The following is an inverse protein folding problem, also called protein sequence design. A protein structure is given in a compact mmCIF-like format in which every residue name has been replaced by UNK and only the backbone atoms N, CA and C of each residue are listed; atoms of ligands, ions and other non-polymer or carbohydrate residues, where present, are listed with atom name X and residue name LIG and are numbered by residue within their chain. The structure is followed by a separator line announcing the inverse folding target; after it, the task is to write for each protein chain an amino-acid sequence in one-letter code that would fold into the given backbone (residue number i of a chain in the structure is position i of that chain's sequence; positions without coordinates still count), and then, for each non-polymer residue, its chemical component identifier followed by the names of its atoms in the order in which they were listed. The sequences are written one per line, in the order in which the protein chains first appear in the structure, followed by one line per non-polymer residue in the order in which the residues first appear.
data_IF_043019722450
#
_entry.id   IF_043019722450
#
_cell.length_a   1.000
_cell.length_b   1.000
_cell.length_c   1.000
_cell.angle_alpha   90.00
_cell.angle_beta   90.00
_cell.angle_gamma   90.00
#
_symmetry.space_group_name_H-M   'P 1'
#
loop_
_entity.id
_entity.type
_entity.pdbx_description
1 polymer ?
#
# COMPACT_ATOMS: atom_id res chain seq x y z
N UNK A 1 -63.39 -22.48 -34.43
CA UNK A 1 -63.00 -23.55 -33.41
C UNK A 1 -62.66 -22.78 -32.18
N UNK A 2 -63.64 -22.29 -31.46
CA UNK A 2 -65.04 -22.30 -30.79
C UNK A 2 -64.91 -23.37 -29.82
N UNK A 3 -65.41 -23.72 -28.74
CA UNK A 3 -65.84 -23.87 -27.78
C UNK A 3 -64.87 -23.34 -26.45
N UNK A 4 -65.74 -23.23 -24.68
CA UNK A 4 -66.58 -22.57 -24.70
C UNK A 4 -67.49 -24.01 -24.34
N UNK A 5 -68.29 -24.35 -22.84
CA UNK A 5 -68.62 -23.27 -21.86
C UNK A 5 -68.76 -24.22 -20.50
N UNK A 6 -68.93 -23.82 -19.14
CA UNK A 6 -68.85 -22.52 -18.88
C UNK A 6 -69.00 -22.41 -16.98
N UNK A 7 -69.71 -21.33 -16.24
CA UNK A 7 -69.60 -21.26 -14.79
C UNK A 7 -71.00 -22.11 -14.05
N UNK A 8 -71.08 -22.33 -12.61
CA UNK A 8 -72.09 -21.58 -12.02
C UNK A 8 -72.02 -20.78 -10.95
N UNK A 9 -72.29 -19.35 -10.71
CA UNK A 9 -72.27 -19.04 -9.35
C UNK A 9 -73.41 -19.47 -8.30
N UNK A 10 -73.71 -19.30 -7.08
CA UNK A 10 -74.59 -19.06 -6.15
C UNK A 10 -74.17 -18.08 -5.27
N UNK A 11 -74.54 -17.25 -4.39
CA UNK A 11 -74.65 -16.00 -3.46
C UNK A 11 -75.31 -15.67 -2.32
N UNK A 12 -74.91 -16.18 -1.21
CA UNK A 12 -75.26 -14.89 0.11
C UNK A 12 -76.76 -15.20 0.36
N UNK A 13 -77.24 -15.53 1.84
CA UNK A 13 -77.34 -14.95 2.73
C UNK A 13 -77.20 -15.30 4.37
N UNK A 14 -76.75 -14.46 5.47
CA UNK A 14 -76.90 -12.92 5.84
C UNK A 14 -78.11 -13.33 7.32
N UNK A 15 -77.47 -12.74 8.60
CA UNK A 15 -77.86 -12.75 10.07
C UNK A 15 -78.47 -14.01 10.37
N UNK A 16 -78.18 -13.95 11.24
CA UNK A 16 -78.88 -13.11 12.77
C UNK A 16 -78.14 -14.07 14.22
N UNK A 17 -78.19 -12.83 15.27
CA UNK A 17 -77.91 -13.28 16.46
C UNK A 17 -78.90 -13.01 17.48
N UNK A 18 -79.05 -14.44 18.54
CA UNK A 18 -79.79 -13.42 19.36
C UNK A 18 -79.26 -14.00 21.13
N UNK A 19 -79.00 -13.33 21.93
CA UNK A 19 -79.24 -13.63 23.43
C UNK A 19 -79.53 -14.87 23.99
N UNK A 20 -78.96 -15.32 25.29
CA UNK A 20 -79.44 -15.18 26.67
C UNK A 20 -80.37 -16.54 26.63
N UNK A 21 -80.16 -17.32 27.52
CA UNK A 21 -80.07 -16.83 29.03
C UNK A 21 -79.40 -18.08 29.68
N UNK A 22 -78.80 -17.64 31.27
CA UNK A 22 -78.60 -18.67 32.21
C UNK A 22 -79.22 -19.82 33.10
N UNK A 23 -78.73 -20.64 33.06
CA UNK A 23 -79.49 -21.83 34.26
C UNK A 23 -77.97 -22.02 35.20
N UNK A 24 -78.34 -21.78 36.61
CA UNK A 24 -77.44 -21.97 37.45
C UNK A 24 -77.38 -23.26 38.39
N UNK A 25 -76.36 -24.07 39.09
CA UNK A 25 -76.13 -25.07 39.43
C UNK A 25 -74.59 -24.27 40.97
N UNK A 26 -74.71 -24.83 41.79
CA UNK A 26 -74.14 -23.61 42.92
C UNK A 26 -72.70 -23.35 43.10
N UNK A 27 -72.53 -22.15 43.09
CA UNK A 27 -71.32 -21.98 43.50
C UNK A 27 -70.95 -21.77 44.56
N UNK A 28 -69.58 -22.28 45.05
CA UNK A 28 -69.44 -22.61 46.88
C UNK A 28 -69.17 -21.34 47.49
N UNK A 29 -69.91 -20.59 47.51
CA UNK A 29 -69.86 -19.42 48.60
C UNK A 29 -69.18 -19.45 49.42
N UNK A 30 -69.01 -19.98 50.07
CA UNK A 30 -68.28 -20.51 51.41
C UNK A 30 -66.69 -19.74 51.01
N UNK A 31 -65.85 -20.04 50.54
CA UNK A 31 -64.61 -19.85 50.02
C UNK A 31 -64.44 -18.28 49.71
N UNK A 32 -65.33 -17.45 49.14
CA UNK A 32 -65.22 -16.62 48.99
C UNK A 32 -65.37 -15.46 50.49
N UNK A 33 -66.56 -16.02 51.24
CA UNK A 33 -66.81 -15.97 52.65
C UNK A 33 -65.96 -15.56 53.67
N UNK A 34 -64.93 -17.27 53.55
CA UNK A 34 -63.62 -17.17 53.84
C UNK A 34 -62.47 -16.33 53.85
N UNK A 35 -62.74 -16.02 52.51
CA UNK A 35 -61.65 -14.77 52.16
C UNK A 35 -62.17 -13.58 52.56
N UNK A 36 -63.16 -13.28 52.66
CA UNK A 36 -64.18 -11.85 52.61
C UNK A 36 -63.49 -11.88 54.24
N UNK A 37 -64.10 -12.76 54.77
CA UNK A 37 -63.69 -12.42 56.51
C UNK A 37 -62.22 -12.46 56.65
N UNK A 38 -61.18 -13.14 56.46
CA UNK A 38 -59.96 -13.24 56.43
C UNK A 38 -59.45 -11.51 56.31
N UNK A 39 -59.91 -11.61 54.70
CA UNK A 39 -59.18 -10.16 54.47
C UNK A 39 -59.70 -9.12 55.25
N UNK A 40 -60.96 -9.08 55.96
CA UNK A 40 -61.61 -7.81 56.54
C UNK A 40 -61.16 -8.03 57.69
N UNK A 41 -60.24 -8.99 58.43
CA UNK A 41 -60.11 -9.24 60.25
C UNK A 41 -58.24 -8.86 60.04
N UNK A 42 -57.79 -9.33 58.81
CA UNK A 42 -56.21 -8.82 58.65
C UNK A 42 -56.32 -7.26 58.04
N UNK A 43 -57.29 -6.96 57.48
CA UNK A 43 -57.28 -5.44 57.29
C UNK A 43 -58.10 -4.42 57.94
N UNK A 44 -58.18 -4.93 58.98
CA UNK A 44 -58.76 -3.22 59.98
C UNK A 44 -57.74 -2.28 59.94
N UNK A 45 -57.62 -1.52 58.47
CA UNK A 45 -56.86 -0.72 58.33
C UNK A 45 -56.73 0.73 59.13
N UNK A 46 -57.84 0.88 60.40
CA UNK A 46 -56.81 1.59 61.34
C UNK A 46 -55.96 1.65 62.11
N UNK A 47 -55.75 0.37 62.50
CA UNK A 47 -54.69 0.55 63.50
C UNK A 47 -53.19 0.17 62.64
N UNK A 48 -53.46 -0.31 61.56
CA UNK A 48 -52.60 -0.65 60.72
C UNK A 48 -51.82 1.06 60.22
N UNK A 49 -52.61 2.32 59.91
CA UNK A 49 -52.47 3.45 59.36
C UNK A 49 -51.96 4.31 60.28
N UNK A 50 -52.43 3.58 62.00
CA UNK A 50 -51.49 4.03 62.85
C UNK A 50 -49.96 4.02 63.22
N UNK A 51 -50.01 2.67 62.92
CA UNK A 51 -48.92 1.86 63.17
C UNK A 51 -47.82 2.42 61.89
N UNK A 52 -48.04 2.99 60.76
CA UNK A 52 -47.06 3.96 59.51
C UNK A 52 -46.42 5.17 59.69
N UNK A 53 -47.53 5.69 60.74
CA UNK A 53 -47.22 7.38 61.32
C UNK A 53 -46.47 7.76 62.13
N UNK A 54 -46.06 6.75 62.86
CA UNK A 54 -45.77 6.92 64.35
C UNK A 54 -44.02 6.65 64.74
N UNK A 55 -43.04 7.47 64.55
CA UNK A 55 -41.78 6.78 64.22
C UNK A 55 -40.94 6.08 65.98
N UNK A 56 -41.75 6.08 66.68
CA UNK A 56 -41.25 5.09 68.12
C UNK A 56 -42.83 4.22 68.52
N UNK A 57 -42.73 3.05 68.48
CA UNK A 57 -43.61 2.19 68.99
C UNK A 57 -42.81 1.37 69.70
N UNK A 58 -42.91 1.16 71.24
CA UNK A 58 -42.55 0.29 72.56
C UNK A 58 -43.12 -1.05 71.98
N UNK A 59 -42.30 -2.11 72.89
CA UNK A 59 -42.07 -3.54 72.77
C UNK A 59 -43.71 -4.14 73.02
N UNK A 60 -44.21 -2.99 73.94
CA UNK A 60 -45.53 -3.92 74.33
C UNK A 60 -46.82 -3.13 73.73
N UNK A 61 -46.48 -2.36 73.04
CA UNK A 61 -47.65 -2.26 71.76
C UNK A 61 -47.47 -2.67 71.01
N UNK A 62 -46.53 -3.56 70.69
CA UNK A 62 -46.42 -4.99 69.45
C UNK A 62 -46.72 -6.01 70.23
N UNK A 63 -46.77 -6.39 71.36
CA UNK A 63 -46.99 -7.19 71.99
C UNK A 63 -48.61 -7.71 72.13
N UNK A 64 -49.43 -6.81 72.14
CA UNK A 64 -50.77 -6.41 72.70
C UNK A 64 -51.50 -6.40 70.95
N UNK A 65 -50.70 -6.41 70.13
CA UNK A 65 -51.55 -6.18 68.38
C UNK A 65 -50.70 -7.50 68.02
N UNK A 66 -49.99 -8.19 68.39
CA UNK A 66 -49.19 -10.06 68.30
C UNK A 66 -50.92 -10.79 68.90
N UNK A 67 -50.92 -10.40 70.02
CA UNK A 67 -52.30 -11.28 70.87
C UNK A 67 -53.71 -11.11 70.13
N UNK A 68 -53.82 -9.72 69.49
CA UNK A 68 -54.71 -9.48 68.63
C UNK A 68 -54.99 -10.36 67.81
N UNK A 69 -53.83 -10.75 66.68
CA UNK A 69 -53.66 -11.64 65.71
C UNK A 69 -53.84 -13.05 66.27
N UNK A 70 -53.47 -13.45 67.39
CA UNK A 70 -53.29 -14.79 67.64
C UNK A 70 -54.57 -15.30 68.17
N UNK A 71 -55.59 -14.40 68.99
CA UNK A 71 -56.96 -14.13 69.18
C UNK A 71 -57.83 -14.50 67.67
N UNK A 72 -57.71 -13.38 67.16
CA UNK A 72 -58.27 -13.48 65.54
C UNK A 72 -58.16 -15.25 64.63
N UNK A 73 -57.00 -15.56 64.36
CA UNK A 73 -56.29 -16.47 64.35
C UNK A 73 -56.66 -17.40 64.53
N UNK A 74 -57.07 -17.74 66.16
CA UNK A 74 -57.91 -19.00 66.93
C UNK A 74 -59.42 -19.24 66.26
N UNK A 75 -60.00 -17.72 66.28
CA UNK A 75 -61.22 -18.12 66.14
C UNK A 75 -61.59 -18.78 64.62
N UNK A 76 -60.90 -18.16 63.76
CA UNK A 76 -60.58 -18.47 62.08
C UNK A 76 -60.23 -19.78 62.54
N UNK A 77 -58.97 -20.49 62.61
CA UNK A 77 -59.10 -22.11 63.08
C UNK A 77 -60.36 -22.75 63.37
N UNK A 78 -61.13 -22.52 64.50
CA UNK A 78 -62.46 -22.39 64.91
C UNK A 78 -63.71 -22.87 63.99
N UNK A 79 -63.68 -21.52 63.11
CA UNK A 79 -64.75 -21.71 62.13
C UNK A 79 -64.42 -22.55 60.90
N UNK A 80 -63.14 -22.37 60.71
CA UNK A 80 -62.79 -23.30 59.48
C UNK A 80 -62.74 -25.04 59.90
N UNK A 81 -62.18 -25.73 60.80
CA UNK A 81 -62.52 -26.75 61.49
C UNK A 81 -63.69 -27.43 61.48
N UNK A 82 -64.29 -25.97 61.80
CA UNK A 82 -66.08 -26.96 61.71
C UNK A 82 -67.06 -27.15 60.60
N UNK A 83 -66.34 -26.14 59.62
CA UNK A 83 -66.88 -26.17 57.85
C UNK A 83 -66.23 -27.39 57.16
N UNK A 84 -64.62 -27.30 57.59
CA UNK A 84 -63.99 -28.67 57.00
C UNK A 84 -64.93 -29.99 57.64
N UNK A 85 -64.96 -29.91 58.85
CA UNK A 85 -65.51 -31.29 59.54
C UNK A 85 -67.14 -31.67 58.84
N UNK A 86 -68.21 -30.73 58.72
CA UNK A 86 -69.52 -30.55 58.09
C UNK A 86 -69.49 -30.85 56.79
N UNK A 87 -68.42 -31.00 55.73
CA UNK A 87 -68.15 -31.02 54.77
C UNK A 87 -67.49 -32.56 54.21
N UNK A 88 -66.94 -33.20 54.91
CA UNK A 88 -65.70 -33.94 54.99
C UNK A 88 -66.29 -35.32 53.62
N UNK A 89 -67.37 -35.29 53.49
CA UNK A 89 -67.83 -37.06 52.90
C UNK A 89 -67.66 -36.26 51.33
N UNK A 90 -68.25 -34.71 51.24
CA UNK A 90 -67.68 -34.14 49.51
C UNK A 90 -66.67 -33.88 49.15
N UNK A 91 -65.67 -33.84 50.18
CA UNK A 91 -64.49 -33.68 50.04
C UNK A 91 -63.64 -34.87 49.33
N UNK A 92 -63.91 -35.95 49.76
CA UNK A 92 -63.20 -37.37 50.06
C UNK A 92 -63.82 -38.19 48.69
N UNK A 93 -65.13 -37.65 48.13
CA UNK A 93 -65.67 -38.04 47.19
C UNK A 93 -64.72 -37.28 45.63
N UNK A 94 -65.14 -36.21 46.30
CA UNK A 94 -63.97 -35.40 45.48
C UNK A 94 -62.39 -35.76 44.93
N UNK A 95 -61.79 -36.31 46.13
CA UNK A 95 -60.69 -36.39 46.17
C UNK A 95 -60.33 -37.72 45.16
N UNK A 96 -61.26 -38.28 45.88
CA UNK A 96 -60.99 -39.93 45.41
C UNK A 96 -61.19 -39.89 43.60
N UNK A 97 -62.00 -39.10 43.21
CA UNK A 97 -62.37 -38.72 41.58
C UNK A 97 -61.28 -38.10 41.15
N UNK A 98 -60.91 -37.28 41.69
CA UNK A 98 -59.92 -36.59 41.22
C UNK A 98 -58.25 -37.53 41.49
N UNK A 99 -58.05 -38.66 41.76
CA UNK A 99 -57.14 -39.69 41.93
C UNK A 99 -57.13 -40.25 40.92
N UNK A 100 -58.91 -40.62 40.55
CA UNK A 100 -58.79 -42.14 39.50
C UNK A 100 -58.75 -41.12 38.16
N UNK A 101 -58.75 -39.75 38.37
CA UNK A 101 -58.46 -38.48 36.96
C UNK A 101 -57.05 -38.30 36.67
N UNK A 102 -56.39 -38.71 37.53
CA UNK A 102 -54.81 -38.57 37.90
C UNK A 102 -54.28 -39.51 37.34
N UNK A 103 -54.43 -40.51 37.69
CA UNK A 103 -53.74 -42.02 36.93
C UNK A 103 -54.55 -42.55 35.91
N UNK A 104 -55.95 -42.41 35.35
CA UNK A 104 -56.36 -42.20 33.85
C UNK A 104 -55.70 -41.23 33.41
N UNK A 105 -55.20 -40.58 33.90
CA UNK A 105 -53.85 -39.34 33.13
C UNK A 105 -52.27 -39.71 32.96
N UNK A 106 -51.74 -40.21 33.95
CA UNK A 106 -50.54 -41.03 34.04
C UNK A 106 -50.98 -42.18 33.07
N UNK A 107 -51.90 -42.88 33.11
CA UNK A 107 -52.03 -44.05 32.00
C UNK A 107 -52.19 -43.56 30.53
N UNK A 108 -53.12 -41.93 30.18
CA UNK A 108 -52.68 -41.88 28.71
C UNK A 108 -51.53 -41.13 28.55
N UNK A 109 -50.13 -40.70 29.99
CA UNK A 109 -48.89 -39.86 29.27
C UNK A 109 -48.76 -41.03 28.97
N UNK A 110 -48.46 -41.98 29.75
CA UNK A 110 -47.76 -43.44 29.07
C UNK A 110 -47.93 -44.40 28.12
N UNK A 111 -49.38 -43.75 27.29
CA UNK A 111 -49.85 -44.16 26.19
C UNK A 111 -48.99 -42.98 25.31
N UNK A 112 -49.36 -42.36 25.33
CA UNK A 112 -48.33 -40.90 24.57
C UNK A 112 -46.69 -41.22 24.51
N UNK A 113 -46.16 -41.16 25.80
CA UNK A 113 -44.56 -41.86 25.59
C UNK A 113 -44.13 -42.67 24.82
N UNK A 114 -45.24 -44.10 25.01
CA UNK A 114 -44.66 -45.64 24.12
C UNK A 114 -45.58 -45.11 22.92
N UNK A 115 -46.28 -44.03 22.14
CA UNK A 115 -46.70 -44.07 21.20
C UNK A 115 -45.95 -43.07 20.22
N UNK A 116 -45.39 -41.80 20.57
CA UNK A 116 -44.05 -40.86 20.46
C UNK A 116 -42.94 -41.98 20.42
N UNK A 117 -42.34 -42.59 20.64
CA UNK A 117 -40.94 -43.61 20.75
C UNK A 117 -40.76 -44.41 19.91
N UNK A 118 -42.04 -44.88 19.02
CA UNK A 118 -42.65 -45.42 17.94
C UNK A 118 -42.88 -44.82 16.43
N UNK A 119 -42.87 -43.17 16.29
CA UNK A 119 -43.32 -42.44 15.10
C UNK A 119 -42.36 -41.46 15.01
N UNK A 120 -41.62 -41.09 15.53
CA UNK A 120 -40.17 -40.24 15.32
C UNK A 120 -39.08 -40.76 15.26
N UNK A 121 -38.49 -41.22 14.25
CA UNK A 121 -37.55 -41.95 13.96
C UNK A 121 -36.39 -40.89 14.04
N UNK A 122 -35.48 -41.46 15.09
CA UNK A 122 -34.18 -40.38 15.54
C UNK A 122 -33.57 -39.90 14.33
N UNK A 123 -33.48 -41.30 13.85
CA UNK A 123 -32.71 -41.66 12.64
C UNK A 123 -32.95 -40.38 11.56
N UNK A 124 -34.33 -39.97 11.25
CA UNK A 124 -34.79 -39.09 10.17
C UNK A 124 -34.40 -37.58 10.76
N UNK A 125 -34.51 -36.92 12.27
CA UNK A 125 -34.26 -35.98 12.21
C UNK A 125 -32.56 -36.21 12.29
N UNK A 126 -31.97 -36.82 12.63
CA UNK A 126 -30.25 -36.81 12.54
C UNK A 126 -29.88 -37.13 10.76
N UNK A 127 -31.03 -37.53 10.19
CA UNK A 127 -30.34 -37.70 8.49
C UNK A 127 -30.73 -35.99 8.40
N UNK A 128 -32.13 -35.16 8.61
CA UNK A 128 -31.89 -33.87 8.31
C UNK A 128 -31.28 -32.70 8.78
N UNK A 129 -30.74 -32.65 10.18
CA UNK A 129 -30.39 -31.93 10.74
C UNK A 129 -28.90 -31.99 9.43
N UNK A 130 -28.02 -33.15 9.58
CA UNK A 130 -26.89 -33.34 8.74
C UNK A 130 -26.85 -33.02 7.32
N UNK A 131 -27.98 -33.44 6.53
CA UNK A 131 -28.09 -32.60 5.25
C UNK A 131 -28.11 -31.17 5.22
N UNK A 132 -28.50 -30.84 6.37
CA UNK A 132 -28.85 -29.35 6.40
C UNK A 132 -27.18 -28.70 6.82
N UNK A 133 -26.39 -29.24 7.78
CA UNK A 133 -25.07 -28.93 7.91
C UNK A 133 -24.42 -29.19 6.26
N UNK A 134 -24.58 -30.04 6.20
CA UNK A 134 -23.91 -30.59 4.60
C UNK A 134 -24.20 -29.75 3.25
N UNK A 135 -25.42 -28.80 3.52
CA UNK A 135 -26.05 -27.45 2.81
C UNK A 135 -25.26 -26.58 3.22
N UNK A 136 -25.19 -26.37 4.58
CA UNK A 136 -24.94 -24.82 5.71
C UNK A 136 -23.19 -24.84 4.95
N UNK A 137 -22.45 -26.23 4.87
CA UNK A 137 -20.75 -26.09 4.59
C UNK A 137 -20.74 -25.89 2.89
N UNK A 138 -21.51 -26.71 2.12
CA UNK A 138 -21.51 -26.16 1.08
C UNK A 138 -21.71 -25.27 0.14
N UNK A 139 -22.84 -24.13 0.89
CA UNK A 139 -22.69 -22.77 1.00
C UNK A 139 -21.83 -21.97 0.90
N UNK A 140 -21.51 -22.58 2.09
CA UNK A 140 -20.24 -21.80 2.55
C UNK A 140 -19.14 -22.06 1.88
N UNK A 141 -18.40 -23.03 1.20
CA UNK A 141 -17.75 -22.98 0.74
C UNK A 141 -17.65 -22.48 -1.11
N UNK A 142 -18.73 -22.43 -1.86
CA UNK A 142 -19.47 -21.82 -3.05
C UNK A 142 -19.33 -20.37 -2.59
N UNK A 143 -19.71 -20.24 -1.51
CA UNK A 143 -19.24 -18.07 -1.27
C UNK A 143 -17.89 -18.45 -1.21
N UNK A 144 -17.25 -18.74 -0.81
CA UNK A 144 -15.86 -18.59 -0.73
C UNK A 144 -15.23 -18.74 -2.08
N UNK A 145 -15.84 -19.72 -3.10
CA UNK A 145 -15.49 -19.56 -4.05
C UNK A 145 -15.29 -18.69 -5.06
N UNK A 146 -17.29 -18.15 -5.32
CA UNK A 146 -17.68 -16.76 -5.60
C UNK A 146 -16.85 -15.65 -5.37
N UNK A 147 -16.47 -15.79 -3.77
CA UNK A 147 -15.34 -14.15 -3.71
C UNK A 147 -14.29 -14.62 -4.31
N UNK A 148 -13.39 -15.35 -4.55
CA UNK A 148 -12.18 -15.96 -4.94
C UNK A 148 -11.98 -15.42 -6.55
N UNK A 149 -13.17 -15.90 -7.02
CA UNK A 149 -13.70 -15.43 -8.40
C UNK A 149 -13.52 -14.08 -8.91
N UNK A 150 -14.45 -13.37 -7.73
CA UNK A 150 -14.63 -11.69 -8.26
C UNK A 150 -13.16 -11.17 -8.05
N UNK A 151 -12.47 -11.65 -7.24
CA UNK A 151 -11.13 -10.98 -6.83
C UNK A 151 -10.08 -11.64 -8.27
N UNK A 152 -10.07 -12.62 -8.92
CA UNK A 152 -9.79 -12.99 -10.19
C UNK A 152 -10.15 -12.41 -11.50
N UNK A 153 -11.00 -11.99 -11.22
CA UNK A 153 -11.89 -10.69 -12.18
C UNK A 153 -11.50 -9.56 -12.14
N UNK A 154 -11.24 -8.74 -11.06
CA UNK A 154 -10.97 -7.80 -10.41
C UNK A 154 -9.43 -7.47 -11.14
N UNK A 155 -8.93 -8.65 -10.71
CA UNK A 155 -7.43 -8.61 -10.80
C UNK A 155 -7.08 -8.48 -12.45
N UNK A 156 -7.79 -9.29 -13.23
CA UNK A 156 -7.73 -9.60 -14.80
C UNK A 156 -8.14 -8.09 -15.31
N UNK A 157 -9.68 -7.34 -14.94
CA UNK A 157 -9.63 -6.03 -15.27
C UNK A 157 -8.39 -5.03 -15.25
N UNK A 158 -7.85 -4.94 -13.78
CA UNK A 158 -6.78 -4.15 -13.29
C UNK A 158 -5.83 -4.21 -14.79
N UNK A 159 -5.36 -5.99 -15.32
CA UNK A 159 -4.57 -5.75 -16.23
C UNK A 159 -4.57 -5.53 -17.74
N UNK A 160 -6.02 -5.52 -17.81
CA UNK A 160 -6.50 -5.19 -19.07
C UNK A 160 -6.51 -3.77 -18.96
N UNK A 161 -6.77 -2.82 -18.00
CA UNK A 161 -6.62 -1.57 -17.88
C UNK A 161 -5.04 -1.06 -17.99
N UNK A 162 -4.59 -1.86 -17.99
CA UNK A 162 -2.78 -1.17 -17.76
C UNK A 162 -2.48 -1.54 -19.89
N UNK A 163 -2.97 -2.72 -19.95
CA UNK A 163 -2.79 -2.61 -21.41
C UNK A 163 -3.49 -1.40 -22.26
N UNK A 164 -5.10 -0.97 -22.02
CA UNK A 164 -4.96 0.09 -22.77
C UNK A 164 -4.68 1.39 -22.24
N UNK A 165 -4.18 1.36 -21.14
CA UNK A 165 -2.95 2.40 -21.03
C UNK A 165 -2.18 2.50 -21.57
N UNK A 166 -1.02 1.60 -21.64
CA UNK A 166 -0.09 1.10 -22.43
C UNK A 166 -0.29 1.97 -24.75
N UNK A 167 -1.55 1.23 -24.82
CA UNK A 167 -1.94 1.24 -26.04
C UNK A 167 -2.29 3.22 -26.21
N UNK A 168 -3.13 4.03 -25.70
CA UNK A 168 -3.09 5.43 -25.50
C UNK A 168 -1.75 6.00 -24.93
N UNK A 169 -0.89 5.50 -25.16
CA UNK A 169 0.67 6.20 -24.48
C UNK A 169 0.75 7.28 -23.00
N UNK A 170 -0.50 6.57 -22.14
CA UNK A 170 -0.43 6.94 -20.58
C UNK A 170 0.60 6.31 -19.86
N UNK A 171 1.95 6.66 -19.99
CA UNK A 171 2.64 5.95 -19.26
C UNK A 171 2.97 6.32 -17.93
N UNK A 172 2.54 7.06 -17.46
CA UNK A 172 2.38 7.53 -15.96
C UNK A 172 1.19 6.77 -14.88
N UNK A 173 0.01 6.86 -15.83
CA UNK A 173 -1.18 5.88 -15.44
C UNK A 173 -1.06 4.70 -16.18
N UNK A 174 -0.12 3.97 -17.18
CA UNK A 174 0.29 2.65 -16.74
C UNK A 174 1.15 2.45 -16.22
N UNK A 175 2.12 3.02 -15.61
CA UNK A 175 3.16 2.37 -14.65
C UNK A 175 2.12 2.73 -12.80
N UNK A 176 1.73 3.50 -12.45
CA UNK A 176 0.68 3.49 -11.38
C UNK A 176 -0.28 2.61 -11.87
N UNK A 177 -1.11 1.84 -12.40
CA UNK A 177 -1.99 0.97 -12.32
C UNK A 177 -1.12 -0.48 -12.80
N UNK A 178 0.12 -0.53 -13.15
CA UNK A 178 1.02 -1.77 -12.96
C UNK A 178 0.97 -1.80 -11.43
N UNK A 179 2.08 -1.09 -10.53
CA UNK A 179 2.31 -1.10 -9.53
C UNK A 179 1.18 -1.41 -8.48
N UNK A 180 -0.05 -1.12 -8.78
CA UNK A 180 -1.57 -0.98 -7.93
C UNK A 180 -1.80 -2.90 -8.31
N UNK A 181 -1.38 -3.13 -9.56
CA UNK A 181 -2.03 -4.82 -9.87
C UNK A 181 -0.95 -5.77 -8.90
N UNK A 182 0.44 -5.39 -9.08
CA UNK A 182 1.16 -6.03 -8.09
C UNK A 182 0.84 -5.87 -6.85
N UNK A 183 0.50 -4.82 -6.42
CA UNK A 183 0.29 -4.20 -4.86
C UNK A 183 -1.20 -5.59 -4.11
N UNK A 184 -2.29 -5.50 -5.58
CA UNK A 184 -3.59 -6.06 -5.18
C UNK A 184 -2.78 -7.98 -5.29
N UNK A 185 -2.37 -8.41 -6.27
CA UNK A 185 -1.60 -9.78 -6.57
C UNK A 185 -1.39 -9.96 -4.94
N UNK A 186 -0.34 -9.22 -4.70
CA UNK A 186 0.86 -9.90 -3.72
C UNK A 186 -0.08 -9.68 -2.31
N UNK A 187 -1.03 -8.56 -1.95
CA UNK A 187 -2.22 -9.46 -0.91
C UNK A 187 -2.82 -10.64 -0.80
N UNK A 188 -3.15 -10.58 -2.41
CA UNK A 188 -4.02 -12.26 -2.22
C UNK A 188 -3.48 -13.11 -2.42
N UNK A 189 -2.18 -13.31 -2.11
CA UNK A 189 -1.24 -13.79 -1.73
C UNK A 189 -1.16 -14.14 -0.21
N UNK A 190 -0.98 -13.11 0.76
CA UNK A 190 -1.16 -12.79 2.05
C UNK A 190 -2.09 -13.20 2.67
N UNK A 191 -3.55 -12.85 2.07
CA UNK A 191 -4.78 -12.87 2.55
C UNK A 191 -5.31 -14.89 2.21
N UNK A 192 -4.19 -15.44 1.55
CA UNK A 192 -4.82 -16.71 0.87
C UNK A 192 -5.83 -17.56 1.73
N UNK A 193 -6.95 -17.72 2.28
CA UNK A 193 -7.63 -18.63 3.11
C UNK A 193 -6.71 -20.28 2.64
N UNK A 194 -5.89 -20.82 3.51
CA UNK A 194 -5.40 -22.30 3.63
C UNK A 194 -6.39 -23.36 3.00
N UNK A 195 -7.92 -23.15 3.43
CA UNK A 195 -8.66 -24.22 3.37
C UNK A 195 -9.23 -24.00 1.40
N UNK A 196 -8.65 -23.05 0.90
CA UNK A 196 -8.81 -22.85 -0.81
C UNK A 196 -7.64 -23.43 -1.43
N UNK A 197 -8.34 -24.46 -1.74
CA UNK A 197 -7.26 -25.41 -3.07
C UNK A 197 -6.49 -24.44 -4.52
N UNK A 198 -6.26 -22.99 -4.14
CA UNK A 198 -5.63 -22.45 -5.06
C UNK A 198 -5.07 -23.44 -6.18
N UNK A 199 -4.27 -23.88 -5.75
CA UNK A 199 -3.30 -24.71 -6.76
C UNK A 199 -3.33 -26.20 -7.90
N UNK A 200 -5.26 -25.94 -7.46
CA UNK A 200 -6.08 -26.94 -7.99
C UNK A 200 -6.00 -26.06 -9.86
N UNK A 201 -5.52 -24.73 -9.97
CA UNK A 201 -6.14 -24.12 -10.85
C UNK A 201 -5.50 -23.28 -11.94
N UNK A 202 -3.91 -22.93 -11.53
CA UNK A 202 -2.34 -22.29 -11.43
C UNK A 202 -3.22 -20.73 -11.89
N UNK A 203 -4.47 -20.40 -11.50
CA UNK A 203 -4.54 -18.95 -12.21
C UNK A 203 -3.47 -17.93 -11.43
N UNK A 204 -3.19 -18.11 -10.26
CA UNK A 204 -1.95 -17.04 -9.60
C UNK A 204 -0.70 -17.42 -10.55
N UNK A 205 -0.38 -18.54 -10.86
CA UNK A 205 0.97 -18.53 -12.26
C UNK A 205 0.52 -17.64 -13.20
N UNK A 206 -0.51 -17.90 -13.85
CA UNK A 206 -0.89 -17.25 -14.56
C UNK A 206 -1.07 -15.72 -14.86
N UNK A 207 -1.84 -14.99 -13.32
CA UNK A 207 -1.56 -13.45 -13.26
C UNK A 207 -0.94 -12.97 -13.24
N UNK A 208 0.38 -13.82 -12.58
CA UNK A 208 2.01 -13.40 -12.17
C UNK A 208 2.71 -13.55 -13.47
N UNK A 209 2.75 -14.11 -14.34
CA UNK A 209 2.99 -14.83 -15.93
C UNK A 209 2.32 -13.47 -16.58
N UNK A 210 1.24 -13.14 -16.63
CA UNK A 210 0.44 -12.10 -17.13
C UNK A 210 1.25 -10.55 -16.33
N UNK A 211 1.46 -10.72 -14.89
CA UNK A 211 1.92 -8.81 -14.00
C UNK A 211 3.45 -8.90 -15.13
N UNK A 212 4.29 -10.48 -15.26
CA UNK A 212 5.63 -10.37 -15.12
C UNK A 212 5.79 -9.48 -17.12
N UNK A 213 4.55 -10.20 -18.13
CA UNK A 213 4.75 -9.59 -19.48
C UNK A 213 4.33 -8.08 -19.77
N UNK A 214 3.38 -8.21 -18.58
CA UNK A 214 3.04 -6.34 -18.88
C UNK A 214 4.23 -5.37 -18.17
N UNK A 215 5.16 -5.67 -17.11
CA UNK A 215 6.18 -5.51 -16.76
C UNK A 215 7.30 -5.20 -18.10
N UNK A 216 7.55 -6.49 -18.53
CA UNK A 216 8.44 -6.05 -19.45
C UNK A 216 7.82 -5.21 -20.55
N UNK A 217 6.43 -5.19 -20.95
CA UNK A 217 5.76 -4.49 -22.44
C UNK A 217 6.11 -3.07 -21.88
N UNK A 218 5.92 -2.76 -20.69
CA UNK A 218 5.94 -1.19 -20.07
C UNK A 218 7.32 -0.95 -20.18
N UNK A 219 8.64 -1.73 -19.97
CA UNK A 219 9.62 -1.16 -20.12
C UNK A 219 10.21 -1.40 -21.53
N UNK A 220 10.04 -2.25 -22.50
CA UNK A 220 10.18 -2.48 -23.55
C UNK A 220 9.30 -1.02 -24.60
N UNK A 221 8.52 -0.61 -23.74
CA UNK A 221 8.02 1.32 -24.27
C UNK A 221 9.26 1.80 -23.99
N UNK A 222 8.79 2.23 -22.78
CA UNK A 222 9.87 3.24 -21.91
C UNK A 222 11.47 3.56 -22.61
N UNK A 223 11.88 2.56 -22.88
CA UNK A 223 13.16 2.40 -23.53
C UNK A 223 12.87 2.63 -24.49
N UNK A 224 12.14 2.47 -25.83
CA UNK A 224 12.04 2.26 -26.55
C UNK A 224 11.87 4.26 -27.14
N UNK A 225 10.56 4.54 -26.29
CA UNK A 225 10.60 6.15 -26.37
C UNK A 225 11.62 6.82 -25.60
N UNK A 226 12.46 6.69 -25.06
CA UNK A 226 13.79 7.25 -24.04
C UNK A 226 14.90 7.36 -25.45
N UNK A 227 14.71 6.13 -26.19
CA UNK A 227 15.37 6.08 -27.63
C UNK A 227 14.96 6.73 -28.71
N UNK A 228 13.65 7.49 -28.64
CA UNK A 228 13.03 8.37 -29.80
C UNK A 228 13.51 9.88 -29.50
N UNK A 229 13.51 9.94 -27.89
CA UNK A 229 13.71 11.50 -27.43
C UNK A 229 14.52 11.97 -27.27
N UNK A 230 15.99 10.85 -27.02
CA UNK A 230 17.45 11.66 -27.43
C UNK A 230 17.99 10.58 -28.57
N UNK A 231 18.26 11.19 -29.68
CA UNK A 231 19.01 10.92 -30.88
C UNK A 231 20.34 11.28 -30.34
N UNK A 232 21.46 10.60 -30.99
CA UNK A 232 22.31 10.54 -31.29
C UNK A 232 23.25 10.05 -32.73
N UNK A 233 24.00 11.13 -33.15
CA UNK A 233 24.44 10.83 -34.40
C UNK A 233 26.44 10.78 -34.08
N UNK A 234 27.02 9.87 -34.26
CA UNK A 234 28.02 9.13 -34.52
C UNK A 234 28.88 9.84 -35.63
N UNK A 235 28.21 9.94 -36.35
CA UNK A 235 29.49 10.91 -37.92
C UNK A 235 29.60 11.92 -37.87
N UNK A 236 28.55 12.83 -36.73
CA UNK A 236 28.48 14.10 -37.28
C UNK A 236 28.62 14.82 -35.49
N UNK A 237 28.83 13.93 -34.71
CA UNK A 237 28.73 14.37 -32.99
C UNK A 237 27.84 15.30 -32.51
N UNK A 238 27.00 14.53 -32.43
CA UNK A 238 25.60 15.33 -32.31
C UNK A 238 25.01 14.94 -31.39
N UNK A 239 24.13 15.19 -30.59
CA UNK A 239 23.11 15.29 -29.51
C UNK A 239 21.74 15.99 -30.15
N UNK A 240 20.78 15.14 -30.19
CA UNK A 240 19.12 15.82 -30.00
C UNK A 240 17.82 15.65 -29.02
N UNK A 241 17.72 16.21 -29.00
CA UNK A 241 16.36 16.37 -27.96
C UNK A 241 15.39 16.28 -28.86
N UNK A 242 14.72 15.48 -29.12
CA UNK A 242 13.09 15.52 -29.49
C UNK A 242 12.27 15.92 -28.97
N UNK A 243 12.35 15.43 -28.04
CA UNK A 243 11.03 15.38 -26.57
C UNK A 243 11.41 15.54 -25.49
N UNK A 244 11.42 16.18 -24.32
CA UNK A 244 11.78 16.27 -22.83
C UNK A 244 11.23 14.68 -22.46
N UNK A 245 12.57 13.63 -21.60
CA UNK A 245 12.15 12.97 -21.29
C UNK A 245 11.39 12.62 -19.70
N UNK A 246 11.47 13.94 -19.12
CA UNK A 246 10.71 13.69 -17.68
C UNK A 246 9.93 13.26 -17.49
N UNK A 247 8.69 12.49 -18.54
CA UNK A 247 7.57 11.43 -17.87
C UNK A 247 8.72 10.30 -17.70
N UNK A 248 9.17 9.54 -18.53
CA UNK A 248 10.03 8.88 -18.53
C UNK A 248 11.07 8.59 -17.49
N UNK A 249 11.93 9.74 -17.25
CA UNK A 249 12.59 9.90 -15.98
C UNK A 249 11.25 9.20 -14.48
N UNK A 250 10.49 9.49 -14.39
CA UNK A 250 9.27 9.82 -13.37
C UNK A 250 8.94 8.27 -13.55
N UNK A 251 8.35 7.63 -14.85
CA UNK A 251 8.08 6.60 -14.69
C UNK A 251 9.41 5.32 -14.23
N UNK A 252 10.97 5.27 -14.61
CA UNK A 252 11.81 4.66 -14.29
C UNK A 252 12.64 4.86 -12.47
N UNK A 253 12.02 5.85 -11.94
CA UNK A 253 11.95 6.08 -10.91
C UNK A 253 10.93 5.32 -9.82
N UNK A 254 9.70 5.22 -10.57
CA UNK A 254 8.58 4.51 -9.79
C UNK A 254 8.98 2.87 -9.64
N UNK A 255 9.36 2.28 -10.98
CA UNK A 255 10.04 1.25 -11.42
C UNK A 255 11.60 0.80 -10.79
N UNK A 256 12.14 1.62 -9.61
CA UNK A 256 13.34 1.88 -9.45
C UNK A 256 14.58 1.68 -10.61
N UNK A 257 14.57 1.92 -11.85
CA UNK A 257 15.19 1.54 -12.67
C UNK A 257 16.03 2.95 -13.04
N UNK A 258 15.85 4.10 -12.56
CA UNK A 258 16.18 5.34 -12.74
C UNK A 258 17.55 5.62 -13.07
N UNK A 259 18.52 5.00 -12.17
CA UNK A 259 19.90 4.72 -11.84
C UNK A 259 21.02 4.34 -13.28
N UNK A 260 20.00 2.89 -13.53
CA UNK A 260 20.58 2.10 -14.53
C UNK A 260 20.24 3.02 -15.83
N UNK A 261 19.31 3.78 -16.02
CA UNK A 261 18.87 4.51 -17.64
C UNK A 261 19.72 5.51 -17.48
N UNK A 262 19.69 6.42 -16.35
CA UNK A 262 20.24 7.45 -16.21
C UNK A 262 22.50 7.14 -16.72
N UNK A 263 22.68 6.00 -16.26
CA UNK A 263 24.32 5.98 -16.36
C UNK A 263 24.02 5.28 -17.96
N UNK A 264 22.92 4.59 -18.74
CA UNK A 264 23.02 4.55 -20.25
C UNK A 264 22.81 5.27 -20.89
N UNK A 265 22.13 6.57 -20.39
CA UNK A 265 22.20 8.34 -21.02
C UNK A 265 23.61 8.49 -20.83
N UNK A 266 24.23 8.98 -19.46
CA UNK A 266 25.74 9.34 -19.68
C UNK A 266 26.52 8.88 -20.48
N UNK A 267 26.35 7.23 -21.15
CA UNK A 267 27.22 6.44 -21.65
C UNK A 267 27.52 6.77 -23.09
N UNK A 268 26.08 7.03 -23.65
CA UNK A 268 25.77 7.89 -24.80
C UNK A 268 26.29 9.17 -24.54
N UNK A 269 26.04 10.11 -23.78
CA UNK A 269 26.72 11.03 -24.07
C UNK A 269 28.19 11.47 -23.87
N UNK A 270 28.78 10.30 -23.16
CA UNK A 270 30.53 10.23 -23.01
C UNK A 270 31.03 9.78 -24.51
N UNK A 271 30.14 8.54 -25.48
CA UNK A 271 30.79 8.01 -26.58
C UNK A 271 30.32 9.26 -27.53
N UNK A 272 29.78 9.72 -27.49
CA UNK A 272 29.35 10.82 -28.79
C UNK A 272 30.02 12.07 -28.51
N UNK A 273 29.86 12.92 -27.17
CA UNK A 273 30.43 14.16 -27.22
C UNK A 273 31.79 14.41 -26.70
N UNK A 274 31.60 13.31 -24.88
CA UNK A 274 32.69 14.10 -24.34
C UNK A 274 34.08 13.18 -24.75
N UNK A 275 34.15 12.16 -24.91
CA UNK A 275 35.38 11.66 -25.44
C UNK A 275 35.63 12.01 -26.62
N UNK A 276 34.75 12.68 -27.72
CA UNK A 276 35.36 13.07 -28.83
C UNK A 276 36.04 14.60 -28.53
N UNK A 277 35.26 15.20 -27.75
CA UNK A 277 35.45 16.51 -26.73
C UNK A 277 37.27 17.04 -26.35
N UNK A 278 37.12 15.57 -25.96
CA UNK A 278 38.79 15.45 -24.62
C UNK A 278 39.63 15.08 -25.86
N UNK A 279 39.46 14.51 -26.79
CA UNK A 279 40.37 14.01 -27.87
C UNK A 279 41.26 15.20 -28.53
N UNK A 280 40.03 16.41 -28.67
CA UNK A 280 40.50 17.44 -29.66
C UNK A 280 40.36 18.87 -28.28
N UNK A 281 40.58 18.95 -27.72
CA UNK A 281 40.00 19.36 -26.73
C UNK A 281 40.52 21.07 -27.02
N UNK A 282 41.65 21.08 -27.76
CA UNK A 282 42.02 22.35 -28.18
C UNK A 282 41.55 23.29 -29.23
N UNK A 283 40.76 22.53 -30.04
CA UNK A 283 40.14 22.96 -31.25
C UNK A 283 38.36 22.75 -31.21
N UNK A 284 37.79 21.77 -30.70
CA UNK A 284 36.60 20.74 -30.38
C UNK A 284 35.55 22.50 -30.03
N UNK A 285 34.66 22.71 -30.21
CA UNK A 285 33.34 23.35 -29.55
C UNK A 285 32.22 22.87 -29.61
N UNK A 286 31.22 23.62 -28.87
CA UNK A 286 30.08 22.41 -28.42
C UNK A 286 28.94 23.71 -29.44
N UNK A 287 28.12 23.81 -30.15
CA UNK A 287 27.09 24.92 -31.27
C UNK A 287 26.02 24.22 -30.13
N UNK A 288 25.29 25.61 -29.65
CA UNK A 288 23.76 24.83 -29.32
C UNK A 288 22.95 25.18 -30.75
N UNK A 289 21.85 24.32 -31.39
CA UNK A 289 20.97 24.78 -32.57
C UNK A 289 20.11 24.16 -31.52
N UNK A 290 18.65 25.03 -31.50
CA UNK A 290 17.75 25.13 -31.05
C UNK A 290 17.12 23.93 -29.35
N UNK A 291 17.14 22.51 -30.09
CA UNK A 291 17.19 21.26 -29.00
C UNK A 291 18.44 20.19 -29.65
N UNK A 292 19.74 20.65 -30.51
CA UNK A 292 20.41 20.34 -30.77
C UNK A 292 21.60 20.52 -30.58
N UNK A 293 22.36 19.55 -29.73
CA UNK A 293 23.97 20.21 -29.48
C UNK A 293 25.27 19.32 -30.48
N UNK A 294 25.96 20.22 -31.21
CA UNK A 294 26.74 19.73 -32.09
C UNK A 294 28.44 19.79 -31.18
N UNK A 295 29.14 18.93 -31.65
CA UNK A 295 30.86 19.29 -31.50
C UNK A 295 31.23 19.77 -32.61
N UNK A 296 31.60 20.85 -33.08
CA UNK A 296 32.11 21.40 -34.29
C UNK A 296 33.90 21.31 -33.92
N UNK A 297 34.62 21.65 -34.57
CA UNK A 297 36.38 21.83 -34.68
C UNK A 297 36.72 22.89 -35.48
N UNK A 298 37.14 24.37 -34.77
CA UNK A 298 37.33 25.29 -35.56
C UNK A 298 38.83 25.24 -36.00
N UNK A 299 39.27 25.79 -37.50
CA UNK A 299 40.55 25.69 -37.68
C UNK A 299 41.36 27.05 -37.46
N UNK A 300 40.99 27.59 -36.00
CA UNK A 300 41.28 29.04 -35.10
C UNK A 300 42.51 28.56 -34.66
N UNK A 301 43.06 29.65 -33.15
CA UNK A 301 43.63 29.91 -32.63
C UNK A 301 43.19 28.63 -31.68
N UNK A 302 43.63 27.74 -31.28
CA UNK A 302 43.91 26.76 -30.20
C UNK A 302 43.66 27.62 -29.12
N UNK A 303 42.19 26.70 -28.40
CA UNK A 303 41.84 27.09 -27.05
C UNK A 303 42.39 26.74 -26.28
N UNK A 304 42.31 27.78 -24.76
CA UNK A 304 43.04 27.37 -23.77
C UNK A 304 42.15 27.28 -22.78
N UNK A 305 42.60 26.98 -21.54
CA UNK A 305 42.26 25.96 -20.11
C UNK A 305 40.41 26.85 -19.99
N UNK A 306 40.40 28.27 -20.06
CA UNK A 306 39.10 28.75 -20.01
C UNK A 306 38.59 28.74 -21.07
N UNK A 307 38.58 28.54 -22.36
CA UNK A 307 37.71 27.80 -23.23
C UNK A 307 37.21 26.41 -23.24
N UNK A 308 38.21 25.60 -22.72
CA UNK A 308 37.93 24.44 -22.40
C UNK A 308 36.10 24.34 -21.17
N UNK A 309 36.93 24.71 -20.39
CA UNK A 309 35.82 25.20 -19.06
C UNK A 309 34.61 25.84 -19.41
N UNK A 310 34.73 26.59 -20.51
CA UNK A 310 33.67 27.56 -20.90
C UNK A 310 32.81 26.43 -22.26
N UNK A 311 33.20 25.87 -22.80
CA UNK A 311 32.92 24.89 -23.57
C UNK A 311 31.99 23.33 -22.66
N UNK A 312 32.86 23.27 -21.39
CA UNK A 312 31.89 21.99 -20.64
C UNK A 312 30.59 23.25 -19.44
N UNK A 313 30.94 24.47 -19.78
CA UNK A 313 29.86 25.07 -19.03
C UNK A 313 28.55 24.75 -20.36
N UNK A 314 28.62 24.91 -21.62
CA UNK A 314 27.87 24.99 -22.71
C UNK A 314 27.00 23.78 -22.86
N UNK A 315 27.82 22.54 -22.96
CA UNK A 315 27.54 21.04 -22.45
C UNK A 315 26.70 20.74 -21.13
N UNK A 316 27.00 21.25 -20.07
CA UNK A 316 26.19 21.13 -18.82
C UNK A 316 24.73 21.96 -18.91
N UNK A 317 24.79 22.84 -19.50
CA UNK A 317 23.72 24.24 -19.21
C UNK A 317 22.85 23.22 -20.53
N UNK A 318 23.11 22.65 -21.93
CA UNK A 318 22.22 22.20 -22.32
C UNK A 318 21.79 20.94 -22.15
N UNK A 319 22.65 20.57 -20.80
CA UNK A 319 21.80 18.90 -20.30
C UNK A 319 20.79 19.32 -19.40
N UNK A 320 20.91 20.55 -18.72
CA UNK A 320 20.16 20.84 -17.48
C UNK A 320 19.10 21.59 -17.84
N UNK A 321 19.19 21.79 -19.21
CA UNK A 321 18.04 23.24 -19.27
C UNK A 321 16.81 21.95 -20.53
N UNK A 322 17.73 20.99 -21.12
CA UNK A 322 16.99 20.43 -22.21
C UNK A 322 16.77 18.67 -21.84
N UNK A 323 17.57 18.20 -21.46
CA UNK A 323 17.69 16.53 -21.24
C UNK A 323 16.75 16.60 -19.60
N UNK A 324 17.00 17.74 -18.82
CA UNK A 324 16.65 17.62 -17.13
C UNK A 324 15.37 18.52 -17.29
N UNK A 325 14.58 17.92 -15.65
CA UNK A 325 13.66 18.81 -15.57
C UNK A 325 13.60 20.32 -14.14
N UNK A 326 12.98 20.32 -13.59
CA UNK A 326 12.96 21.38 -12.37
C UNK A 326 13.18 20.36 -10.93
N UNK A 327 12.77 18.84 -11.38
CA UNK A 327 13.26 17.79 -10.23
C UNK A 327 14.78 17.23 -9.81
N UNK A 328 15.02 18.22 -8.46
CA UNK A 328 16.06 18.42 -8.01
C UNK A 328 16.85 16.63 -7.75
N UNK A 329 16.12 15.79 -7.31
CA UNK A 329 16.60 14.87 -6.85
C UNK A 329 17.34 13.67 -8.45
N UNK A 330 16.44 14.28 -9.53
CA UNK A 330 16.61 13.45 -10.83
C UNK A 330 18.37 14.21 -10.92
N UNK A 331 18.46 15.40 -10.82
CA UNK A 331 19.73 16.55 -11.00
C UNK A 331 20.88 16.37 -10.32
N UNK A 332 20.93 15.94 -9.04
CA UNK A 332 21.85 15.75 -8.13
C UNK A 332 22.02 14.01 -8.49
N UNK A 333 21.46 13.01 -8.79
CA UNK A 333 21.46 11.75 -9.08
C UNK A 333 22.28 11.81 -10.96
N UNK A 334 22.13 12.52 -11.62
CA UNK A 334 22.67 12.50 -12.99
C UNK A 334 23.80 13.56 -12.56
N UNK A 335 23.61 14.58 -11.88
CA UNK A 335 25.47 15.49 -11.45
C UNK A 335 26.08 14.21 -10.94
N UNK A 336 25.95 13.79 -10.09
CA UNK A 336 26.63 12.54 -9.06
C UNK A 336 27.27 11.49 -10.33
N UNK A 337 26.56 11.38 -11.21
CA UNK A 337 27.00 10.73 -12.12
C UNK A 337 28.12 10.76 -13.37
N UNK A 338 27.91 12.16 -14.15
CA UNK A 338 28.38 12.76 -15.19
C UNK A 338 29.32 13.37 -14.66
N UNK A 339 29.83 14.04 -13.76
CA UNK A 339 30.49 15.20 -13.36
C UNK A 339 32.01 14.41 -12.70
N UNK A 340 31.96 13.84 -11.99
CA UNK A 340 33.57 13.30 -11.60
C UNK A 340 34.48 13.10 -12.23
N UNK A 341 34.10 12.07 -13.42
CA UNK A 341 34.58 11.69 -14.69
C UNK A 341 35.03 13.43 -15.24
N UNK A 342 34.56 14.11 -16.02
CA UNK A 342 34.12 15.24 -16.63
C UNK A 342 35.45 15.95 -16.34
N UNK A 343 35.23 16.10 -14.35
CA UNK A 343 36.33 16.88 -13.98
C UNK A 343 37.65 16.54 -13.63
N UNK A 344 37.89 15.53 -13.51
CA UNK A 344 39.05 14.71 -13.76
C UNK A 344 39.65 14.48 -15.01
N UNK A 345 38.89 14.81 -16.25
CA UNK A 345 38.87 14.52 -17.20
C UNK A 345 39.63 16.50 -17.79
N UNK A 346 39.27 17.26 -16.79
CA UNK A 346 39.47 19.16 -16.96
C UNK A 346 40.88 19.08 -16.60
N UNK A 347 40.88 18.19 -15.28
CA UNK A 347 42.27 18.54 -14.32
C UNK A 347 43.64 18.09 -15.08
N UNK A 348 43.35 16.34 -15.90
CA UNK A 348 44.34 15.79 -16.54
C UNK A 348 44.49 16.42 -17.77
N UNK A 349 43.56 16.91 -18.27
CA UNK A 349 43.65 17.62 -19.88
C UNK A 349 43.92 19.06 -19.82
N UNK A 350 42.99 20.13 -19.31
CA UNK A 350 42.94 21.44 -19.18
C UNK A 350 44.28 21.93 -18.18
N UNK A 351 43.71 21.78 -16.90
CA UNK A 351 44.49 22.45 -16.05
C UNK A 351 46.38 21.70 -16.18
N UNK A 352 46.51 21.12 -15.84
CA UNK A 352 47.68 20.46 -15.80
C UNK A 352 48.42 21.06 -16.78
N UNK A 353 47.98 20.86 -17.70
CA UNK A 353 48.59 21.50 -19.04
C UNK A 353 48.96 23.32 -19.00
N UNK A 354 48.08 24.04 -18.23
CA UNK A 354 47.60 25.52 -18.11
C UNK A 354 48.79 25.83 -17.16
N UNK A 355 49.08 24.85 -16.02
CA UNK A 355 50.58 25.12 -15.29
C UNK A 355 51.72 25.62 -15.74
N UNK A 356 51.64 26.91 -14.84
CA UNK A 356 52.89 27.42 -15.93
C UNK A 356 54.50 26.90 -15.47
N UNK A 357 55.31 27.34 -16.45
CA UNK A 357 56.50 26.81 -16.60
C UNK A 357 57.47 27.83 -16.19
N UNK A 358 56.92 29.04 -16.30
CA UNK A 358 58.12 29.72 -14.98
C UNK A 358 57.26 30.70 -14.24
N UNK A 359 58.20 31.69 -13.31
CA UNK A 359 57.41 32.54 -12.62
C UNK A 359 56.90 33.68 -12.72
N UNK A 360 57.38 33.93 -14.16
CA UNK A 360 56.80 35.32 -14.81
C UNK A 360 55.17 34.39 -15.23
N UNK A 361 55.25 33.75 -15.91
CA UNK A 361 53.71 33.12 -16.40
C UNK A 361 52.66 33.02 -15.49
N UNK A 362 53.04 33.18 -13.99
CA UNK A 362 52.19 32.76 -12.80
C UNK A 362 50.80 33.63 -12.95
N UNK A 363 51.21 34.92 -13.02
CA UNK A 363 50.50 35.70 -13.07
C UNK A 363 48.83 35.65 -14.35
N UNK A 364 49.24 34.74 -15.06
CA UNK A 364 48.51 33.92 -15.93
C UNK A 364 47.71 33.13 -15.66
N UNK A 365 48.07 32.64 -14.53
CA UNK A 365 47.44 31.32 -14.14
C UNK A 365 45.63 32.16 -13.47
N UNK A 366 46.16 33.07 -12.41
CA UNK A 366 44.93 33.78 -11.60
C UNK A 366 43.84 33.65 -12.38
N UNK A 367 43.77 33.63 -13.43
CA UNK A 367 42.55 34.18 -14.29
C UNK A 367 42.06 32.83 -14.91
N UNK A 368 42.72 31.11 -15.04
CA UNK A 368 42.34 30.13 -14.91
C UNK A 368 41.95 29.36 -13.99
N UNK A 369 42.45 30.27 -12.62
CA UNK A 369 41.86 29.59 -11.15
C UNK A 369 40.55 30.93 -10.51
N UNK A 370 40.40 31.55 -11.42
CA UNK A 370 38.84 32.32 -11.30
C UNK A 370 37.66 30.94 -12.18
N UNK A 371 38.14 31.48 -13.34
CA UNK A 371 37.17 30.34 -13.86
C UNK A 371 36.63 29.37 -13.93
N UNK A 372 37.64 28.54 -12.91
CA UNK A 372 37.68 27.23 -12.64
C UNK A 372 36.58 27.23 -11.46
N UNK A 373 37.18 28.30 -10.40
CA UNK A 373 35.69 28.51 -9.19
C UNK A 373 34.43 28.74 -9.77
N UNK A 374 34.67 29.80 -11.00
CA UNK A 374 33.22 29.84 -11.43
C UNK A 374 32.49 28.56 -12.54
N UNK A 375 33.18 28.02 -13.02
CA UNK A 375 33.06 26.43 -13.51
C UNK A 375 32.33 25.89 -12.07
N UNK A 376 33.21 25.38 -11.09
CA UNK A 376 32.59 24.69 -9.99
C UNK A 376 31.02 24.99 -9.48
N UNK A 377 31.01 26.42 -9.49
CA UNK A 377 29.89 27.59 -8.68
C UNK A 377 28.85 27.45 -9.61
N UNK A 378 28.45 27.55 -10.89
CA UNK A 378 27.85 27.00 -12.01
C UNK A 378 27.48 25.61 -12.01
N UNK A 379 28.05 24.51 -11.12
CA UNK A 379 27.80 23.45 -11.20
C UNK A 379 26.64 22.75 -10.17
N UNK A 380 26.69 23.85 -8.89
CA UNK A 380 25.87 24.04 -8.07
C UNK A 380 25.07 24.54 -8.20
N UNK A 381 24.90 26.07 -7.93
CA UNK A 381 24.12 27.20 -8.29
C UNK A 381 23.24 26.62 -9.67
N UNK A 382 23.05 26.85 -10.83
CA UNK A 382 22.38 26.81 -11.88
C UNK A 382 22.17 25.72 -12.51
N UNK A 383 22.72 24.54 -12.50
CA UNK A 383 22.62 23.25 -12.81
C UNK A 383 21.84 22.05 -11.85
N UNK A 384 21.96 22.52 -10.45
CA UNK A 384 21.52 21.78 -9.01
C UNK A 384 22.37 20.44 -9.74
N UNK A 385 23.88 20.36 -10.08
CA UNK A 385 24.11 18.95 -9.74
C UNK A 385 24.81 18.26 -9.22
N UNK A 386 25.30 19.77 -8.17
CA UNK A 386 25.63 19.31 -6.85
C UNK A 386 24.54 19.83 -5.34
N UNK A 387 24.82 18.95 -4.60
CA UNK A 387 24.43 19.80 -3.36
C UNK A 387 25.31 20.95 -2.75
N UNK A 388 25.54 21.58 -1.95
CA UNK A 388 26.48 22.90 -1.30
C UNK A 388 27.00 22.08 -0.14
N UNK A 389 26.36 21.10 0.38
CA UNK A 389 27.17 19.82 1.47
C UNK A 389 28.28 19.09 0.82
N UNK A 390 27.86 18.39 -0.06
CA UNK A 390 28.48 17.38 -0.86
C UNK A 390 30.54 18.51 -1.78
N UNK A 391 30.18 19.86 -1.52
CA UNK A 391 31.33 19.87 -2.64
C UNK A 391 32.43 18.81 -2.92
N UNK A 392 32.34 18.60 -4.65
CA UNK A 392 33.73 17.69 -5.15
C UNK A 392 34.60 19.05 -5.19
N UNK A 393 35.05 20.03 -4.54
CA UNK A 393 35.62 20.65 -5.17
C UNK A 393 37.21 20.16 -5.55
N UNK A 394 36.96 19.44 -6.82
CA UNK A 394 38.20 18.64 -7.20
C UNK A 394 39.47 19.82 -7.68
N UNK A 395 38.50 20.10 -8.42
CA UNK A 395 39.01 21.71 -9.88
C UNK A 395 39.57 22.59 -8.56
N UNK A 396 38.40 23.59 -7.56
CA UNK A 396 39.29 24.20 -6.65
C UNK A 396 40.40 23.90 -5.73
N UNK A 397 39.93 22.93 -5.54
CA UNK A 397 41.51 22.03 -4.58
C UNK A 397 42.65 22.10 -5.55
N UNK A 398 42.69 21.31 -6.73
CA UNK A 398 43.53 21.40 -7.68
C UNK A 398 44.16 23.31 -7.88
N UNK A 399 43.38 23.62 -7.98
CA UNK A 399 43.83 25.26 -8.29
C UNK A 399 44.20 25.75 -7.44
N UNK A 400 44.30 25.93 -6.07
CA UNK A 400 43.92 26.33 -4.74
C UNK A 400 45.78 25.81 -4.55
N UNK A 401 46.19 24.45 -4.71
CA UNK A 401 47.38 23.82 -4.62
C UNK A 401 48.24 24.10 -5.42
N UNK A 402 48.18 24.95 -6.08
CA UNK A 402 49.05 25.82 -7.84
C UNK A 402 51.05 25.28 -7.15
N UNK A 403 50.92 26.01 -6.20
CA UNK A 403 52.27 26.18 -5.83
C UNK A 403 52.79 24.55 -5.94
N UNK A 404 51.97 23.38 -5.59
CA UNK A 404 52.71 22.18 -5.30
C UNK A 404 52.98 21.85 -6.87
N UNK A 405 52.07 22.06 -7.88
CA UNK A 405 51.75 21.59 -9.18
C UNK A 405 52.85 22.29 -9.81
N UNK A 406 53.41 23.77 -9.85
CA UNK A 406 53.82 24.48 -9.95
C UNK A 406 55.33 23.75 -9.80
N UNK A 407 55.12 23.53 -9.02
CA UNK A 407 56.86 23.35 -8.08
C UNK A 407 57.29 21.89 -8.77
N UNK A 408 56.47 20.79 -8.38
CA UNK A 408 56.33 19.66 -8.98
C UNK A 408 57.14 19.83 -10.66
N UNK A 409 55.84 20.57 -11.75
CA UNK A 409 56.15 20.51 -13.21
C UNK A 409 57.70 20.97 -13.37
N UNK A 410 58.32 22.16 -12.63
CA UNK A 410 59.36 22.68 -12.36
C UNK A 410 60.52 21.89 -12.26
N UNK A 411 60.07 20.76 -10.90
CA UNK A 411 61.56 19.94 -10.84
C UNK A 411 61.88 19.42 -11.92
N UNK A 412 60.69 18.53 -12.31
CA UNK A 412 60.81 17.96 -13.40
C UNK A 412 61.11 18.37 -14.95
N UNK A 413 61.39 19.92 -15.10
CA UNK A 413 61.77 20.65 -16.36
C UNK A 413 63.23 20.22 -16.16
N UNK A 414 63.59 21.03 -14.74
CA UNK A 414 64.75 21.06 -14.26
C UNK A 414 65.73 19.62 -14.64
N UNK A 415 64.94 18.66 -14.35
CA UNK A 415 65.80 17.41 -14.18
C UNK A 415 65.82 16.43 -15.44
N UNK A 416 64.56 16.86 -16.82
CA UNK A 416 64.98 17.05 -18.19
C UNK A 416 65.93 17.92 -18.61
N UNK A 417 65.97 18.75 -18.52
CA UNK A 417 67.29 20.15 -18.76
C UNK A 417 68.43 19.27 -18.74
N UNK A 418 69.10 19.08 -16.91
CA UNK A 418 69.82 18.32 -16.63
C UNK A 418 70.24 17.15 -17.34
N UNK A 419 69.29 16.18 -17.57
CA UNK A 419 69.54 14.91 -18.79
C UNK A 419 70.22 15.19 -19.58
N UNK A 420 69.29 16.49 -20.38
CA UNK A 420 69.56 16.54 -21.63
C UNK A 420 71.35 17.00 -21.74
N UNK A 421 71.44 17.99 -20.10
CA UNK A 421 72.84 18.57 -20.64
C UNK A 421 73.95 16.84 -20.21
N UNK A 422 73.79 16.10 -19.67
CA UNK A 422 74.71 14.94 -19.44
C UNK A 422 74.94 14.28 -20.37
N UNK A 423 73.39 14.49 -21.25
CA UNK A 423 73.55 13.49 -22.52
C UNK A 423 74.59 14.14 -24.00
N UNK A 424 74.52 16.08 -23.67
CA UNK A 424 75.25 16.36 -24.52
C UNK A 424 76.74 16.08 -24.52
N UNK A 425 77.04 15.89 -22.86
CA UNK A 425 78.41 16.02 -22.64
C UNK A 425 78.77 15.13 -22.35
N UNK A 426 78.20 13.70 -22.56
CA UNK A 426 78.22 12.20 -23.12
C UNK A 426 78.97 11.98 -24.39
N UNK A 427 78.04 12.47 -25.23
CA UNK A 427 78.23 12.50 -26.37
C UNK A 427 79.12 13.05 -27.29
N UNK A 428 79.58 14.37 -26.85
CA UNK A 428 80.96 15.11 -26.99
C UNK A 428 82.32 14.92 -26.24
N UNK A 429 82.19 13.95 -25.82
CA UNK A 429 83.14 13.14 -24.94
C UNK A 429 83.75 11.70 -25.57
N UNK A 430 82.75 10.95 -26.14
CA UNK A 430 82.74 9.75 -27.34
C UNK A 430 82.31 9.49 -27.92
N UNK A 431 82.55 10.03 -29.23
CA UNK A 431 81.86 10.08 -30.06
C UNK A 431 81.69 8.55 -31.07
N UNK A 432 83.05 8.01 -31.07
CA UNK A 432 83.05 6.81 -31.80
C UNK A 432 81.94 5.75 -31.00
N UNK A 433 81.73 5.86 -29.43
CA UNK A 433 81.01 4.90 -29.13
C UNK A 433 79.33 4.73 -29.83
N UNK A 434 78.80 5.74 -30.36
CA UNK A 434 77.77 5.72 -31.03
C UNK A 434 77.47 5.38 -32.25
N UNK A 435 79.14 5.38 -33.04
CA UNK A 435 78.78 5.18 -34.81
C UNK A 435 78.59 3.23 -34.86
N UNK A 436 79.06 2.59 -33.37
CA UNK A 436 78.74 0.99 -33.65
C UNK A 436 77.44 0.88 -32.90
N UNK A 437 76.65 1.60 -32.67
CA UNK A 437 75.35 0.93 -31.57
C UNK A 437 73.76 1.87 -32.04
N UNK A 438 74.06 2.24 -33.26
CA UNK A 438 72.79 2.94 -33.88
C UNK A 438 73.19 2.53 -35.42
N UNK A 439 72.50 1.06 -36.16
CA UNK A 439 71.79 0.51 -37.08
C UNK A 439 70.82 0.19 -37.50
N UNK A 440 69.18 0.77 -36.77
CA UNK A 440 68.47 0.44 -36.63
C UNK A 440 67.13 1.82 -36.13
N UNK A 441 66.97 2.80 -37.05
CA UNK A 441 65.46 3.40 -36.77
C UNK A 441 65.25 3.65 -38.28
#
# INVERSE_FOLDING_TARGET
MTKSLVYPYWVATANVVPHTSFSSAPTMQSSAQLQQAFVSAVLDNRQLNELVNDNNYSVEKLATLLQGVEQSSSVLQQQLFQIVRDNVDTFISSYTQHDELHDRLVRLAGQYTSTVENRVDDSIITDALKRYEDICTQTSTNQREIAALRTVQELVEQGDMVEELLDRSALVEATNSLLAFETALEKVKETRPHDLDWSALNVFDLLQTRKDNLYKRLIDVLESSLENAIQYNEAEHTMKIMQRPTVLFVCFRQLEMLPAQLAGVKRRIYKHLVTPFFNHCTTARFDIHDNELRLTTTQDVPGDACDMMTQLTTLLEFLSTHLLDTDQDIRHLFGNLILPEILKLLIDKGLSAAVPSSAAELHDFDRVAEEATLFEQRCVSDYGFLTPDQQPGLVKQYVDNIDMHFATKRSEKVLLEGRKVMLRRLLRRHPSFFHSCWPML
#
